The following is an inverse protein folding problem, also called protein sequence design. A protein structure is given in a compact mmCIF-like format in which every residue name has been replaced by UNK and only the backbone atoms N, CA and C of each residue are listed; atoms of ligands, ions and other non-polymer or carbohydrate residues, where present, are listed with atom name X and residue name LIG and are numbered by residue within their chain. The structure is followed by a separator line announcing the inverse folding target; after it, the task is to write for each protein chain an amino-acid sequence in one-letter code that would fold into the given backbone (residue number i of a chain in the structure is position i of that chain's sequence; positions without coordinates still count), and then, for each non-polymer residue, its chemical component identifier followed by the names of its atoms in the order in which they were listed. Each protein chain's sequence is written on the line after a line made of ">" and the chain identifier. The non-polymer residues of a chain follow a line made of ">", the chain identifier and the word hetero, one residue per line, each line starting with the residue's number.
data_IF_475577249191
#
_entry.id   IF_475577249191
#
_cell.length_a   1.000
_cell.length_b   1.000
_cell.length_c   1.000
_cell.angle_alpha   90.00
_cell.angle_beta   90.00
_cell.angle_gamma   90.00
#
_symmetry.space_group_name_H-M   'P 1'
#
loop_
_entity.id
_entity.type
_entity.pdbx_description
1 polymer ?
#
# COMPACT_ATOMS: atom_id res chain seq x y z
N UNK A 1 -19.19 -15.09 17.03
CA UNK A 1 -18.63 -14.97 15.83
C UNK A 1 -18.67 -13.35 15.41
N UNK A 2 -17.89 -12.87 14.91
CA UNK A 2 -17.25 -11.28 14.76
C UNK A 2 -17.94 -11.29 13.68
N UNK A 3 -19.31 -10.74 13.04
CA UNK A 3 -19.62 -10.34 11.91
C UNK A 3 -18.72 -9.69 11.55
N UNK A 4 -18.53 -9.56 10.39
CA UNK A 4 -18.45 -8.41 9.58
C UNK A 4 -17.10 -7.92 9.34
N UNK A 5 -15.85 -8.50 9.23
CA UNK A 5 -14.32 -8.83 8.97
C UNK A 5 -14.39 -9.84 7.34
N UNK A 6 -14.77 -8.79 6.83
CA UNK A 6 -14.50 -8.98 5.24
C UNK A 6 -12.52 -9.52 5.51
N UNK A 7 -12.43 -10.82 5.52
CA UNK A 7 -11.00 -10.74 4.83
C UNK A 7 -10.06 -9.87 3.96
N UNK A 8 -8.66 -9.40 4.10
CA UNK A 8 -8.00 -8.46 3.07
C UNK A 8 -7.72 -9.79 1.92
N UNK A 9 -7.94 -8.95 0.79
CA UNK A 9 -7.94 -9.29 -0.73
C UNK A 9 -6.21 -9.08 -1.03
N UNK A 10 -5.38 -10.06 -1.26
CA UNK A 10 -3.77 -10.08 -1.25
C UNK A 10 -4.23 -9.73 -2.80
N UNK A 11 -2.78 -8.65 -3.58
CA UNK A 11 -2.72 -8.27 -4.56
C UNK A 11 -1.15 -8.70 -5.02
N UNK A 12 -0.88 -9.00 -5.96
CA UNK A 12 0.66 -9.44 -6.48
C UNK A 12 0.88 -7.92 -7.05
N UNK A 13 2.15 -7.44 -6.93
CA UNK A 13 2.31 -6.46 -7.44
C UNK A 13 3.85 -6.79 -8.26
N UNK A 14 4.03 -5.81 -9.51
CA UNK A 14 5.55 -6.11 -10.32
C UNK A 14 6.25 -4.30 -10.25
N UNK A 15 7.03 -4.09 -9.63
CA UNK A 15 8.15 -3.15 -9.29
C UNK A 15 8.74 -3.12 -9.98
N UNK A 16 10.08 -2.10 -10.40
CA UNK A 16 11.18 -2.47 -10.87
C UNK A 16 11.93 -2.95 -9.64
N UNK A 17 13.46 -2.61 -9.47
CA UNK A 17 14.61 -3.73 -8.46
C UNK A 17 14.75 -2.49 -8.01
N UNK A 18 15.04 -1.11 -8.47
CA UNK A 18 15.63 0.24 -7.61
C UNK A 18 14.31 0.31 -7.09
N UNK A 19 13.10 0.45 -7.20
CA UNK A 19 11.62 0.81 -6.37
C UNK A 19 11.48 -0.19 -5.29
N UNK A 20 12.14 -1.63 -5.34
CA UNK A 20 11.77 -2.31 -4.42
C UNK A 20 12.83 -2.11 -3.05
N UNK A 21 14.09 -1.91 -3.67
CA UNK A 21 15.05 -1.52 -2.57
C UNK A 21 14.57 0.07 -1.76
N UNK A 22 14.50 1.13 -2.51
CA UNK A 22 13.65 1.89 -1.90
C UNK A 22 12.61 1.62 -0.67
N UNK A 23 11.73 0.94 -1.40
CA UNK A 23 10.54 1.05 -0.47
C UNK A 23 10.63 -0.05 0.78
N UNK A 24 11.66 -0.74 0.64
CA UNK A 24 12.24 -1.65 1.46
C UNK A 24 13.31 -1.04 2.77
N UNK A 25 14.06 -0.18 2.36
CA UNK A 25 14.89 1.18 2.89
C UNK A 25 14.06 2.23 3.72
N UNK A 26 12.78 2.24 2.81
CA UNK A 26 11.90 3.23 3.69
C UNK A 26 10.88 2.27 5.24
N UNK A 27 10.63 0.97 4.21
CA UNK A 27 9.75 0.18 5.41
C UNK A 27 10.70 -0.07 6.60
N UNK A 28 12.50 -0.49 6.53
CA UNK A 28 12.47 -0.30 7.82
C UNK A 28 12.57 0.91 8.62
N UNK A 29 13.08 2.02 7.99
CA UNK A 29 13.29 3.32 8.59
C UNK A 29 12.16 3.58 9.32
N UNK A 30 10.86 3.34 8.98
CA UNK A 30 9.16 3.55 9.66
C UNK A 30 8.91 2.31 10.74
N UNK A 31 9.55 1.16 10.55
CA UNK A 31 9.56 0.34 11.28
C UNK A 31 7.92 -0.21 11.05
N UNK A 32 7.83 -0.15 9.53
CA UNK A 32 6.61 -0.95 8.63
C UNK A 32 6.96 -1.89 8.02
N UNK A 33 5.94 -3.18 7.74
CA UNK A 33 5.96 -3.64 6.89
C UNK A 33 5.50 -3.12 5.21
N UNK A 34 6.47 -3.60 4.27
CA UNK A 34 6.23 -3.06 2.88
C UNK A 34 4.94 -3.24 2.27
N UNK A 35 3.81 -3.99 2.42
CA UNK A 35 2.61 -3.86 2.53
C UNK A 35 2.14 -2.81 3.43
N UNK A 36 1.76 -2.50 4.08
CA UNK A 36 1.72 -1.78 4.86
C UNK A 36 1.79 -0.14 4.18
N UNK A 37 2.94 -0.41 3.54
CA UNK A 37 3.24 0.97 2.38
C UNK A 37 2.82 1.29 1.13
N UNK A 38 2.29 -0.47 0.82
CA UNK A 38 1.92 -0.33 -0.35
C UNK A 38 0.09 -0.30 -0.40
N UNK A 39 -0.14 -0.68 0.36
CA UNK A 39 -1.20 0.17 0.90
C UNK A 39 -2.07 1.35 1.23
N UNK A 40 -1.15 1.95 1.55
CA UNK A 40 -1.21 3.68 1.59
C UNK A 40 -0.83 3.76 0.37
N UNK A 41 0.01 3.85 -0.43
CA UNK A 41 0.18 4.32 -1.91
C UNK A 41 -0.90 3.84 -2.54
N UNK A 42 -1.74 2.79 -2.40
CA UNK A 42 -3.06 2.70 -2.89
C UNK A 42 -4.00 3.23 -2.84
N UNK A 43 -3.97 3.87 -1.24
CA UNK A 43 -5.86 4.48 -0.55
C UNK A 43 -4.79 6.12 -1.30
N UNK A 44 -3.85 6.27 -1.17
CA UNK A 44 -3.26 8.27 -1.72
C UNK A 44 -3.87 8.35 -3.07
N UNK A 45 -3.08 6.97 -3.93
CA UNK A 45 -3.84 7.11 -5.32
C UNK A 45 -5.27 7.01 -5.93
N UNK A 46 -5.95 6.18 -4.81
CA UNK A 46 -7.37 6.74 -5.00
C UNK A 46 -8.20 7.75 -4.50
N UNK A 47 -7.86 8.35 -3.60
CA UNK A 47 -8.16 9.80 -2.97
C UNK A 47 -7.81 10.84 -3.77
N UNK A 48 -6.25 10.76 -4.19
CA UNK A 48 -6.03 11.99 -5.11
C UNK A 48 -7.22 11.69 -6.45
N UNK A 49 -7.44 11.11 -7.02
CA UNK A 49 -8.19 11.11 -8.07
C UNK A 49 -9.84 11.32 -7.89
N UNK A 50 -10.09 11.52 -6.42
CA UNK A 50 -11.65 11.60 -6.17
C UNK A 50 -11.99 12.81 -5.74
N UNK A 51 -10.26 13.94 -5.83
CA UNK A 51 -10.29 15.23 -5.34
C UNK A 51 -9.91 15.92 -6.24
N UNK A 52 -9.07 15.51 -7.76
CA UNK A 52 -9.08 16.07 -9.06
C UNK A 52 -10.51 16.24 -9.85
N UNK A 53 -11.40 15.74 -9.22
CA UNK A 53 -13.24 15.82 -9.79
C UNK A 53 -13.54 16.78 -9.42
N UNK A 54 -13.54 17.33 -8.49
CA UNK A 54 -14.07 18.35 -7.69
C UNK A 54 -13.82 19.54 -8.25
#
# INVERSE_FOLDING_TARGET
>A
MKEGRQKPIDVRVRVSNELHEELKAHARKEERSMNYLINKAVEFYLNQKESAKA
#
